data_IF_427205680442
#
_entry.id   IF_427205680442
#
_cell.length_a   1.000
_cell.length_b   1.000
_cell.length_c   1.000
_cell.angle_alpha   90.00
_cell.angle_beta   90.00
_cell.angle_gamma   90.00
#
_symmetry.space_group_name_H-M   'P 1'
#
loop_
_entity.id
_entity.type
_entity.pdbx_description
1 polymer ?
#
# COMPACT_ATOMS: atom_id res chain seq x y z
N UNK A 1 -28.14 -1.03 6.36
CA UNK A 1 -26.92 -2.07 6.40
C UNK A 1 -26.57 -2.09 7.48
N UNK A 2 -25.73 -3.35 8.11
CA UNK A 2 -24.62 -3.12 9.32
C UNK A 2 -23.30 -2.68 8.65
N UNK A 3 -22.75 -1.37 8.95
CA UNK A 3 -21.59 -0.82 8.88
C UNK A 3 -20.25 -2.22 9.49
N UNK A 4 -19.00 -1.52 9.12
CA UNK A 4 -17.88 -2.32 9.39
C UNK A 4 -17.35 -2.21 10.65
N UNK A 5 -17.24 -3.27 11.73
CA UNK A 5 -17.00 -3.17 13.17
C UNK A 5 -15.42 -3.81 12.72
N UNK A 6 -14.93 -3.14 12.60
CA UNK A 6 -13.46 -3.04 12.39
C UNK A 6 -12.09 -1.91 12.02
N UNK A 7 -11.17 -1.47 12.49
CA UNK A 7 -11.00 -0.68 12.17
C UNK A 7 -9.70 -0.48 11.06
N UNK A 8 -10.26 0.07 10.17
CA UNK A 8 -9.68 -0.62 8.49
C UNK A 8 -8.76 0.91 7.80
N UNK A 9 -7.77 0.39 7.18
CA UNK A 9 -7.22 1.35 6.17
C UNK A 9 -7.32 0.91 5.11
N UNK A 10 -7.83 1.95 4.20
CA UNK A 10 -7.92 1.85 2.51
C UNK A 10 -6.72 2.53 1.54
N UNK A 11 -6.17 1.85 0.63
CA UNK A 11 -5.42 2.37 -0.03
C UNK A 11 -6.05 2.29 -1.76
N UNK A 12 -5.99 3.19 -2.31
CA UNK A 12 -7.18 3.17 -3.74
C UNK A 12 -5.91 3.44 -4.58
N UNK A 13 -5.69 2.63 -5.90
CA UNK A 13 -4.85 3.34 -6.99
C UNK A 13 -5.59 4.37 -7.99
N UNK A 14 -5.44 5.37 -8.18
CA UNK A 14 -6.08 5.79 -9.18
C UNK A 14 -5.19 6.88 -9.97
N UNK A 15 -5.70 7.45 -11.51
CA UNK A 15 -4.50 8.48 -12.56
C UNK A 15 -5.28 9.51 -12.44
N UNK A 16 -4.29 10.75 -11.99
CA UNK A 16 -5.25 12.24 -12.49
C UNK A 16 -5.04 12.49 -14.35
N UNK A 17 -5.83 13.32 -14.38
CA UNK A 17 -5.91 13.52 -15.56
C UNK A 17 -5.02 14.64 -16.12
N UNK A 18 -4.47 14.59 -17.63
CA UNK A 18 -3.63 14.90 -17.93
C UNK A 18 -3.44 16.40 -17.42
N UNK A 19 -2.17 17.38 -17.45
CA UNK A 19 -2.58 18.29 -16.91
C UNK A 19 -2.35 18.13 -15.30
N UNK A 20 -3.18 17.41 -14.64
CA UNK A 20 -3.57 17.72 -13.39
C UNK A 20 -2.40 16.48 -12.78
N UNK A 21 -2.19 16.24 -11.14
CA UNK A 21 -1.49 15.44 -10.68
C UNK A 21 -1.56 15.35 -9.30
N UNK A 22 -1.54 14.13 -8.42
CA UNK A 22 -1.81 13.77 -7.01
C UNK A 22 -1.82 14.99 -6.12
N UNK A 23 -1.15 16.14 -6.55
CA UNK A 23 -0.71 17.36 -5.59
C UNK A 23 -2.27 17.78 -5.47
N UNK A 24 -2.84 17.64 -6.87
CA UNK A 24 -4.40 18.34 -7.33
C UNK A 24 -5.54 17.90 -6.53
N UNK A 25 -5.53 16.73 -6.16
CA UNK A 25 -6.22 15.89 -5.59
C UNK A 25 -5.99 16.64 -4.06
N UNK A 26 -5.14 15.96 -3.36
CA UNK A 26 -4.53 16.35 -1.82
C UNK A 26 -5.11 17.98 -1.56
N UNK A 27 -4.44 19.02 -2.16
CA UNK A 27 -4.76 20.34 -2.23
C UNK A 27 -6.34 20.81 -2.65
N UNK A 28 -7.23 19.95 -2.97
CA UNK A 28 -8.91 19.67 -3.24
C UNK A 28 -9.60 19.43 -2.25
N UNK A 29 -8.77 18.33 -1.41
CA UNK A 29 -9.69 17.70 -0.18
C UNK A 29 -8.83 18.60 1.22
N UNK A 30 -7.98 19.50 0.92
CA UNK A 30 -7.43 19.76 2.25
C UNK A 30 -8.40 21.10 2.02
N UNK A 31 -8.85 22.07 0.90
CA UNK A 31 -9.29 23.41 0.92
C UNK A 31 -10.73 22.44 1.25
N UNK A 32 -11.24 20.89 0.86
CA UNK A 32 -12.90 21.32 1.44
C UNK A 32 -12.89 20.59 3.03
N UNK A 33 -11.84 20.91 3.21
CA UNK A 33 -11.89 20.40 5.03
C UNK A 33 -11.07 21.40 5.88
N UNK A 34 -10.98 22.58 5.68
CA UNK A 34 -10.27 23.72 5.83
C UNK A 34 -9.31 23.06 6.65
N UNK A 35 -8.71 22.21 5.97
CA UNK A 35 -6.80 21.92 6.69
C UNK A 35 -6.33 21.65 5.64
N UNK A 36 -4.79 21.05 5.71
CA UNK A 36 -3.18 21.34 5.15
C UNK A 36 -3.02 20.42 4.29
N UNK A 37 -2.51 20.06 3.23
CA UNK A 37 -1.48 19.55 2.30
C UNK A 37 0.11 19.79 2.34
N UNK A 38 0.21 18.60 3.08
CA UNK A 38 1.93 18.84 3.22
C UNK A 38 2.56 17.99 2.23
N UNK A 39 3.74 18.78 1.23
CA UNK A 39 4.43 17.41 0.63
C UNK A 39 5.30 16.75 1.45
N UNK A 40 5.39 15.00 1.11
CA UNK A 40 5.95 14.20 2.03
C UNK A 40 6.94 13.28 1.24
N UNK A 41 8.39 12.55 1.51
CA UNK A 41 8.90 11.41 1.05
C UNK A 41 7.68 10.27 0.94
N UNK A 42 7.43 9.83 0.02
CA UNK A 42 6.65 8.48 0.02
C UNK A 42 7.85 7.20 -0.28
N UNK A 43 8.19 6.12 0.81
CA UNK A 43 8.95 4.98 -0.21
C UNK A 43 8.52 4.27 -0.94
N UNK A 44 9.31 3.76 -1.88
CA UNK A 44 8.46 2.93 -3.13
C UNK A 44 10.04 1.99 -3.37
N UNK A 45 9.06 0.91 -4.00
CA UNK A 45 9.90 -0.06 -4.33
C UNK A 45 10.12 -0.64 -5.39
N UNK A 46 10.82 -0.65 -6.83
CA UNK A 46 10.77 -0.87 -8.41
C UNK A 46 11.64 -2.36 -8.56
N UNK A 47 11.44 -3.36 -9.59
CA UNK A 47 11.89 -4.19 -9.61
C UNK A 47 13.16 -4.12 -10.43
N UNK A 48 14.47 -4.39 -10.13
CA UNK A 48 15.56 -4.01 -10.92
C UNK A 48 15.64 -4.96 -11.59
N UNK A 49 16.81 -5.05 -12.90
CA UNK A 49 17.03 -5.78 -13.43
C UNK A 49 18.59 -5.95 -13.17
N UNK A 50 19.21 -5.38 -12.22
CA UNK A 50 20.73 -5.21 -12.31
C UNK A 50 21.10 -6.55 -11.34
N UNK A 51 21.42 -7.69 -11.73
CA UNK A 51 22.29 -8.53 -10.99
C UNK A 51 22.65 -9.16 -9.74
N UNK A 52 21.74 -9.35 -8.68
CA UNK A 52 22.31 -9.59 -7.59
C UNK A 52 21.51 -8.00 -6.53
N UNK A 53 20.82 -7.63 -7.12
CA UNK A 53 20.26 -6.07 -6.59
C UNK A 53 18.70 -6.48 -7.49
N UNK A 54 17.83 -7.45 -6.50
CA UNK A 54 16.25 -7.44 -7.47
C UNK A 54 15.08 -6.47 -7.48
N UNK A 55 15.35 -5.22 -6.35
CA UNK A 55 15.06 -3.91 -5.96
C UNK A 55 15.52 -2.68 -5.93
N UNK A 56 15.38 -1.89 -6.88
CA UNK A 56 15.86 -0.37 -6.33
C UNK A 56 14.74 0.39 -5.43
N UNK A 57 14.64 0.93 -4.39
CA UNK A 57 14.58 1.48 -3.44
C UNK A 57 14.60 3.11 -3.52
N UNK A 58 13.14 3.37 -3.98
CA UNK A 58 13.57 4.81 -3.97
C UNK A 58 12.16 5.90 -3.21
N UNK A 59 12.81 7.20 -2.80
CA UNK A 59 12.02 7.90 -2.34
C UNK A 59 10.87 9.13 -3.73
N UNK A 60 9.67 8.57 -3.65
CA UNK A 60 8.40 9.94 -4.58
C UNK A 60 8.24 11.00 -3.94
N UNK A 61 7.95 12.02 -4.27
CA UNK A 61 6.85 13.01 -3.83
C UNK A 61 5.56 12.18 -3.45
N UNK A 62 4.72 12.85 -2.43
CA UNK A 62 3.64 12.17 -2.41
C UNK A 62 3.14 13.67 -1.69
N UNK A 63 1.69 14.11 -0.63
CA UNK A 63 1.30 14.61 -0.24
C UNK A 63 0.24 13.86 1.06
N UNK A 64 0.67 14.43 2.28
CA UNK A 64 -0.51 14.11 3.76
C UNK A 64 -1.31 15.30 3.35
N UNK A 65 -2.45 14.98 3.63
CA UNK A 65 -3.87 15.86 4.09
C UNK A 65 -4.03 15.79 5.40
N UNK A 66 -4.15 16.90 6.35
CA UNK A 66 -4.70 16.95 7.34
C UNK A 66 -5.83 17.74 7.66
N UNK A 67 -6.84 17.28 8.39
CA UNK A 67 -7.99 18.65 8.77
C UNK A 67 -7.50 19.82 9.43
N UNK A 68 -8.77 20.62 9.61
CA UNK A 68 -8.26 21.94 10.09
C UNK A 68 -8.07 21.47 11.82
N UNK A 69 -7.96 20.18 12.55
CA UNK A 69 -8.09 20.24 13.80
C UNK A 69 -6.51 19.50 13.79
N UNK A 70 -5.72 19.13 12.43
CA UNK A 70 -4.56 18.50 12.25
C UNK A 70 -4.19 17.40 12.83
N UNK A 71 -5.66 16.82 12.08
CA UNK A 71 -5.38 15.29 12.21
C UNK A 71 -5.48 14.47 10.85
N UNK A 72 -4.77 13.48 10.84
CA UNK A 72 -4.59 12.47 9.29
C UNK A 72 -5.93 12.27 8.31
N UNK A 73 -5.85 12.52 7.29
CA UNK A 73 -7.14 12.03 6.94
C UNK A 73 -6.91 11.44 5.65
N UNK A 74 -5.55 11.55 4.69
CA UNK A 74 -5.53 10.39 3.72
C UNK A 74 -3.87 11.40 3.30
N UNK A 75 -3.22 10.13 2.84
CA UNK A 75 -2.54 10.40 1.98
C UNK A 75 -2.39 9.97 0.59
N UNK A 76 -1.90 10.85 -0.44
CA UNK A 76 -1.83 10.86 -1.88
C UNK A 76 -0.84 11.06 -2.70
N UNK A 77 -0.21 9.67 -2.80
CA UNK A 77 1.06 8.61 -2.89
C UNK A 77 1.28 8.69 -4.10
N UNK A 78 2.48 8.19 -4.80
CA UNK A 78 3.01 7.28 -5.95
C UNK A 78 2.90 5.91 -6.06
N UNK A 79 2.28 5.40 -6.97
CA UNK A 79 2.74 3.80 -7.08
C UNK A 79 3.18 3.65 -8.59
N UNK A 80 4.64 2.87 -8.16
CA UNK A 80 5.24 2.69 -9.72
C UNK A 80 4.70 1.79 -10.40
N UNK A 81 3.98 0.56 -9.44
CA UNK A 81 3.69 0.08 -10.84
C UNK A 81 2.02 0.19 -11.91
N UNK A 82 2.04 1.46 -11.63
CA UNK A 82 0.87 2.27 -12.84
C UNK A 82 1.73 2.86 -13.69
N UNK A 83 1.48 1.89 -14.87
CA UNK A 83 2.28 2.42 -15.96
C UNK A 83 2.05 2.10 -17.32
N UNK A 84 1.10 1.39 -17.55
CA UNK A 84 -0.05 1.37 -18.91
C UNK A 84 0.06 2.57 -19.37
N UNK A 85 -0.68 3.46 -18.69
CA UNK A 85 -1.99 4.77 -18.92
C UNK A 85 -0.58 5.70 -19.03
N UNK A 86 0.38 6.11 -18.77
CA UNK A 86 1.43 6.61 -19.34
C UNK A 86 1.97 6.92 -19.91
N UNK A 87 1.77 8.26 -20.69
CA UNK A 87 3.20 8.35 -21.82
C UNK A 87 4.48 8.68 -21.29
N UNK A 88 5.27 7.69 -21.43
CA UNK A 88 6.82 7.32 -21.45
C UNK A 88 7.87 8.70 -21.32
N UNK A 89 7.50 8.86 -22.71
CA UNK A 89 8.09 10.01 -23.52
C UNK A 89 8.21 11.74 -23.14
N UNK A 90 7.05 11.49 -22.27
CA UNK A 90 6.59 13.05 -21.68
C UNK A 90 7.87 13.57 -20.86
N UNK A 91 7.99 14.56 -21.01
CA UNK A 91 9.18 15.31 -20.27
C UNK A 91 9.02 15.50 -18.58
N UNK A 92 9.53 15.19 -17.75
CA UNK A 92 9.81 15.55 -16.20
C UNK A 92 9.27 17.08 -16.01
N UNK A 93 7.99 17.16 -15.25
CA UNK A 93 7.07 18.35 -14.91
C UNK A 93 8.22 18.74 -14.07
N UNK A 94 7.97 20.33 -13.59
CA UNK A 94 9.18 20.97 -12.75
C UNK A 94 8.71 20.70 -11.42
N UNK A 95 9.20 20.44 -10.36
CA UNK A 95 9.00 20.22 -8.87
C UNK A 95 9.00 18.91 -8.74
N UNK A 96 8.69 17.82 -9.63
CA UNK A 96 8.35 16.45 -9.36
C UNK A 96 9.65 15.45 -9.47
N UNK A 97 10.26 14.84 -8.67
CA UNK A 97 11.94 14.20 -8.61
C UNK A 97 11.28 12.79 -7.71
N UNK A 98 12.52 12.32 -7.96
CA UNK A 98 12.71 10.95 -6.99
C UNK A 98 14.21 10.79 -6.50
N UNK A 99 13.92 10.41 -5.13
CA UNK A 99 15.58 10.18 -4.43
C UNK A 99 15.60 8.83 -4.32
N UNK A 100 17.05 8.04 -4.71
CA UNK A 100 17.28 6.69 -5.37
C UNK A 100 18.61 6.80 -4.36
N UNK A 101 19.20 5.58 -3.91
CA UNK A 101 20.28 5.18 -3.32
C UNK A 101 19.90 3.87 -3.70
N UNK A 102 21.38 3.21 -3.19
CA UNK A 102 21.89 1.74 -3.53
C UNK A 102 21.54 0.52 -1.81
N UNK A 103 21.03 1.76 -0.75
CA UNK A 103 21.05 1.35 0.37
C UNK A 103 19.67 1.58 1.17
N UNK A 104 18.43 1.17 1.42
CA UNK A 104 17.44 1.94 2.31
C UNK A 104 17.84 2.74 3.35
N UNK A 105 19.01 2.26 4.36
CA UNK A 105 19.66 2.47 5.08
C UNK A 105 19.75 4.55 4.93
N UNK A 106 20.09 4.85 3.71
CA UNK A 106 20.38 5.73 3.21
C UNK A 106 19.09 6.92 2.65
N UNK A 107 18.00 6.18 2.37
CA UNK A 107 17.01 6.75 2.24
C UNK A 107 16.28 6.86 3.06
N UNK A 108 15.95 6.26 4.20
CA UNK A 108 15.69 6.75 5.54
C UNK A 108 16.38 8.04 6.16
N UNK A 109 17.52 7.74 5.75
CA UNK A 109 18.07 9.28 6.35
C UNK A 109 17.92 10.45 5.40
N UNK A 110 17.93 10.45 4.19
CA UNK A 110 17.40 11.46 3.20
C UNK A 110 15.79 11.90 3.48
N UNK A 111 14.80 10.68 3.71
CA UNK A 111 13.46 11.26 4.27
C UNK A 111 13.55 11.86 5.77
N UNK A 112 14.19 11.57 6.82
CA UNK A 112 14.48 12.19 8.17
C UNK A 112 15.35 14.02 7.73
N UNK A 113 16.15 13.97 7.21
CA UNK A 113 16.67 15.13 6.79
C UNK A 113 16.72 16.32 6.13
N UNK A 114 15.97 15.54 4.86
CA UNK A 114 15.61 16.54 3.48
C UNK A 114 14.46 16.89 3.90
N UNK A 115 14.05 18.12 3.35
CA UNK A 115 12.43 18.21 2.98
C UNK A 115 12.27 18.35 1.85
N UNK A 116 10.71 17.27 1.93
CA UNK A 116 10.44 16.80 0.35
C UNK A 116 9.99 18.05 -0.34
N UNK A 117 10.39 19.90 0.60
CA UNK A 117 9.22 21.06 -0.52
C UNK A 117 10.30 21.54 -1.26
N UNK A 118 11.14 20.97 -0.57
CA UNK A 118 12.01 21.87 -1.32
C UNK A 118 13.05 21.52 -2.48
N UNK A 119 13.76 22.73 -3.13
CA UNK A 119 13.35 21.81 -5.07
C UNK A 119 14.61 21.25 -4.94
N UNK A 120 14.47 20.60 -6.19
CA UNK A 120 15.78 19.34 -6.76
C UNK A 120 16.94 19.26 -6.38
N UNK A 121 17.81 20.76 -6.87
CA UNK A 121 18.74 21.86 -6.72
C UNK A 121 19.52 21.59 -4.99
N UNK A 122 18.54 21.78 -4.40
CA UNK A 122 18.89 22.02 -2.82
C UNK A 122 18.41 20.43 -1.48
N UNK A 123 17.22 19.40 -2.18
CA UNK A 123 16.99 18.98 -1.41
C UNK A 123 17.89 18.06 -0.83
N UNK A 124 18.99 17.63 -1.80
CA UNK A 124 19.89 16.68 -0.67
C UNK A 124 21.18 17.65 -0.17
N UNK A 125 20.98 18.78 0.24
CA UNK A 125 22.02 19.67 0.80
C UNK A 125 22.31 18.91 2.43
N UNK A 126 21.10 18.89 3.07
CA UNK A 126 21.22 18.21 4.39
C UNK A 126 22.13 16.90 4.44
N UNK A 127 21.49 16.29 3.24
CA UNK A 127 21.72 14.54 3.65
C UNK A 127 23.62 14.90 2.87
N UNK A 128 23.86 15.76 2.09
CA UNK A 128 25.52 15.82 1.84
C UNK A 128 26.18 16.58 2.97
N UNK A 129 25.50 17.65 3.43
CA UNK A 129 26.68 18.00 5.02
C UNK A 129 26.48 16.43 5.81
N UNK A 130 25.88 15.51 6.17
CA UNK A 130 26.10 14.89 7.07
C UNK A 130 27.69 13.67 6.85
N UNK A 131 27.64 13.76 4.97
CA UNK A 131 29.07 13.23 4.71
C UNK A 131 30.07 14.17 4.67
N UNK A 132 29.96 15.36 4.68
CA UNK A 132 31.16 16.58 5.01
C UNK A 132 31.24 17.03 3.30
N UNK A 133 30.42 16.68 2.49
CA UNK A 133 30.25 16.49 1.18
C UNK A 133 29.59 17.87 0.50
N UNK A 134 29.27 18.68 -0.63
CA UNK A 134 28.51 19.23 -1.61
C UNK A 134 28.03 18.69 -2.76
N UNK A 135 26.53 18.60 -2.82
CA UNK A 135 25.94 17.91 -4.28
C UNK A 135 26.58 18.34 -5.22
N UNK A 136 26.48 17.56 -6.16
CA UNK A 136 26.71 17.35 -7.63
C UNK A 136 26.23 17.63 -8.72
N UNK A 137 26.07 18.73 -9.32
CA UNK A 137 24.99 18.94 -10.19
C UNK A 137 25.38 18.05 -11.80
N UNK A 138 24.36 17.68 -12.06
CA UNK A 138 25.09 17.46 -13.49
C UNK A 138 23.75 17.65 -14.73
N UNK A 139 24.17 17.83 -16.21
CA UNK A 139 23.85 18.43 -17.22
C UNK A 139 21.86 17.69 -17.26
N UNK A 140 21.80 16.64 -16.84
CA UNK A 140 20.96 16.42 -17.35
C UNK A 140 19.58 16.33 -16.22
N UNK A 141 19.95 17.54 -14.85
CA UNK A 141 18.96 17.96 -13.88
C UNK A 141 19.15 17.11 -13.04
N UNK A 142 19.97 16.20 -12.81
CA UNK A 142 20.16 15.49 -11.59
C UNK A 142 21.13 15.82 -10.98
N UNK A 143 20.66 15.87 -9.57
CA UNK A 143 21.92 15.88 -8.15
C UNK A 143 22.30 15.06 -7.66
N UNK A 144 24.07 14.85 -7.34
CA UNK A 144 24.36 13.54 -7.31
C UNK A 144 25.08 13.81 -5.62
N UNK A 145 24.89 13.25 -4.16
CA UNK A 145 25.55 13.20 -3.03
C UNK A 145 27.22 11.81 -3.35
N UNK A 146 27.97 12.11 -2.70
CA UNK A 146 28.81 11.45 -2.77
C UNK A 146 29.50 11.73 -1.37
N UNK A 147 30.00 10.62 -1.04
CA UNK A 147 31.11 10.25 0.29
C UNK A 147 32.62 10.97 0.22
N UNK A 148 33.50 11.42 1.32
CA UNK A 148 34.50 11.91 1.23
C UNK A 148 35.47 11.10 0.30
N UNK A 149 35.23 9.24 -0.28
CA UNK A 149 36.01 8.66 -1.06
C UNK A 149 35.47 8.86 -2.46
N UNK A 150 34.25 9.29 -3.05
CA UNK A 150 33.65 9.45 -4.35
C UNK A 150 32.52 8.41 -4.25
N UNK A 151 31.98 7.51 -3.19
CA UNK A 151 31.26 6.91 -3.28
C UNK A 151 29.87 7.48 -3.35
N UNK A 152 29.28 6.88 -4.36
CA UNK A 152 27.06 7.45 -4.44
C UNK A 152 26.57 7.13 -3.46
N UNK A 153 26.41 8.41 -2.72
CA UNK A 153 25.38 8.24 -1.40
C UNK A 153 24.00 8.20 -1.86
N UNK A 154 23.23 9.36 -2.26
CA UNK A 154 22.50 9.61 -3.23
C UNK A 154 22.09 10.42 -4.33
N UNK A 155 20.86 10.32 -5.32
CA UNK A 155 20.68 10.74 -6.31
C UNK A 155 19.63 11.38 -6.34
N UNK A 156 19.47 12.54 -6.42
CA UNK A 156 18.03 12.95 -7.12
C UNK A 156 17.93 13.17 -8.23
N UNK A 157 16.51 12.85 -9.05
CA UNK A 157 16.45 12.89 -10.92
C UNK A 157 15.19 13.57 -10.71
N UNK A 158 14.63 14.35 -11.78
CA UNK A 158 13.59 14.50 -12.01
C UNK A 158 12.78 13.68 -12.50
N UNK A 159 11.43 13.37 -12.19
CA UNK A 159 10.52 12.42 -12.30
C UNK A 159 9.63 12.65 -14.19
N UNK A 160 10.49 11.97 -15.07
CA UNK A 160 9.80 11.79 -16.46
C UNK A 160 8.68 10.83 -16.47
N UNK A 161 7.79 10.92 -17.67
CA UNK A 161 7.15 9.93 -17.75
C UNK A 161 5.87 9.68 -17.70
N UNK A 162 5.09 11.66 -17.51
CA UNK A 162 3.66 11.96 -16.99
C UNK A 162 3.46 11.23 -15.32
N UNK A 163 4.78 10.84 -14.72
CA UNK A 163 4.59 10.25 -13.33
C UNK A 163 4.18 10.97 -11.75
N UNK A 164 3.85 12.20 -12.14
CA UNK A 164 3.16 12.82 -10.85
C UNK A 164 1.78 12.65 -11.09
N UNK A 165 1.13 11.64 -12.45
CA UNK A 165 0.04 11.62 -12.62
C UNK A 165 -0.78 10.75 -11.43
N UNK A 166 -0.10 9.14 -11.51
CA UNK A 166 -0.95 8.39 -10.56
C UNK A 166 -0.75 8.79 -8.75
N UNK A 167 -2.00 8.35 -8.40
CA UNK A 167 -2.44 8.67 -6.95
C UNK A 167 -2.69 7.47 -6.33
N UNK A 168 -2.28 7.21 -5.62
CA UNK A 168 -3.23 6.13 -4.51
C UNK A 168 -3.25 7.18 -3.40
N UNK A 169 -4.40 6.65 -3.23
CA UNK A 169 -4.81 7.63 -1.89
C UNK A 169 -4.88 6.46 -0.70
N UNK A 170 -4.45 6.60 0.70
CA UNK A 170 -4.08 5.82 1.44
C UNK A 170 -4.76 7.07 2.66
N UNK A 171 -5.68 6.19 3.03
CA UNK A 171 -6.52 6.78 4.49
C UNK A 171 -5.76 6.42 5.69
N UNK A 172 -6.13 7.95 6.89
CA UNK A 172 -5.81 7.02 7.53
C UNK A 172 -6.71 6.00 8.46
N UNK A 173 -6.08 5.24 9.11
CA UNK A 173 -7.13 4.46 9.94
C UNK A 173 -8.59 4.97 10.20
N UNK A 174 -9.49 4.01 9.88
CA UNK A 174 -11.02 4.48 9.96
C UNK A 174 -11.62 3.44 11.25
N UNK A 175 -12.22 3.73 12.87
CA UNK A 175 -12.78 2.79 13.18
C UNK A 175 -14.38 2.80 12.81
N UNK A 176 -15.18 3.93 12.22
CA UNK A 176 -16.37 4.20 12.26
C UNK A 176 -16.22 5.02 10.86
N UNK A 177 -17.98 5.49 10.35
CA UNK A 177 -17.57 6.14 9.23
C UNK A 177 -17.46 5.66 8.36
N UNK A 178 -16.83 4.86 7.95
CA UNK A 178 -16.28 4.39 6.60
C UNK A 178 -16.45 4.61 5.25
N UNK A 179 -18.00 4.70 4.88
CA UNK A 179 -18.79 4.54 3.92
C UNK A 179 -18.73 6.27 3.84
N UNK A 180 -19.21 6.70 4.37
CA UNK A 180 -18.74 8.57 4.48
C UNK A 180 -17.58 9.17 4.27
N UNK A 181 -16.33 8.73 4.70
CA UNK A 181 -14.77 9.04 4.44
C UNK A 181 -14.69 8.61 3.41
N UNK A 182 -14.86 7.47 3.11
CA UNK A 182 -14.71 7.24 1.57
C UNK A 182 -15.32 7.82 0.16
N UNK A 183 -16.54 7.38 0.96
CA UNK A 183 -17.67 8.32 -0.51
C UNK A 183 -17.25 9.93 -0.73
N UNK A 184 -16.67 10.54 0.49
CA UNK A 184 -16.04 12.18 -0.10
C UNK A 184 -14.97 12.11 -0.34
N UNK A 185 -13.40 11.13 -0.36
CA UNK A 185 -12.64 10.86 -0.95
C UNK A 185 -12.57 11.09 -2.71
N UNK A 186 -13.39 9.46 -2.55
CA UNK A 186 -13.71 8.99 -4.15
C UNK A 186 -14.79 10.11 -4.81
N UNK A 187 -15.63 11.32 -4.41
CA UNK A 187 -16.48 11.99 -4.26
C UNK A 187 -15.62 13.22 -5.10
N UNK A 188 -14.51 13.05 -4.04
CA UNK A 188 -13.50 14.94 -4.67
C UNK A 188 -12.33 14.21 -5.88
N UNK A 189 -12.22 12.60 -5.77
CA UNK A 189 -11.36 12.00 -7.21
C UNK A 189 -12.50 12.24 -8.42
N UNK A 190 -13.69 11.61 -8.30
CA UNK A 190 -14.58 12.18 -9.60
C UNK A 190 -14.81 13.39 -10.10
N UNK A 191 -15.25 14.44 -9.40
CA UNK A 191 -15.05 15.17 -9.24
C UNK A 191 -14.11 16.19 -10.20
N UNK A 192 -12.73 16.16 -9.99
CA UNK A 192 -11.46 16.31 -10.53
C UNK A 192 -11.08 15.59 -11.82
N UNK A 193 -11.97 14.45 -12.08
CA UNK A 193 -11.90 13.67 -12.97
C UNK A 193 -10.85 12.33 -13.42
N UNK A 194 -10.51 12.33 -11.73
CA UNK A 194 -9.38 11.21 -12.07
C UNK A 194 -10.34 9.86 -12.67
N UNK A 195 -9.28 8.77 -13.10
CA UNK A 195 -9.57 7.74 -13.81
C UNK A 195 -9.18 6.64 -12.86
N UNK A 196 -9.83 5.40 -13.74
CA UNK A 196 -8.97 3.98 -12.69
C UNK A 196 -8.16 3.60 -13.91
N UNK A 197 -6.50 3.56 -13.22
CA UNK A 197 -5.44 3.00 -14.08
C UNK A 197 -5.63 1.47 -14.94
N UNK A 198 -5.14 1.09 -15.64
CA UNK A 198 -5.35 -0.33 -15.74
C UNK A 198 -4.87 -1.70 -14.87
N UNK A 199 -3.60 -1.09 -14.56
CA UNK A 199 -3.07 -1.84 -13.57
C UNK A 199 -3.75 -1.58 -11.94
N UNK A 200 -4.89 -0.74 -12.18
CA UNK A 200 -5.22 -0.55 -10.98
C UNK A 200 -5.75 -1.56 -9.81
N UNK A 201 -5.98 -1.44 -8.45
CA UNK A 201 -5.97 -2.15 -7.29
C UNK A 201 -6.60 -1.60 -6.26
N UNK A 202 -7.49 -1.86 -5.08
CA UNK A 202 -7.58 -1.37 -4.12
C UNK A 202 -7.21 -2.21 -3.08
N UNK A 203 -6.64 -1.99 -2.08
CA UNK A 203 -6.29 -2.46 -0.79
C UNK A 203 -6.71 -2.22 0.40
N UNK A 204 -7.43 -3.21 1.32
CA UNK A 204 -8.08 -3.03 2.31
C UNK A 204 -7.49 -3.69 3.21
N UNK A 205 -6.86 -2.80 4.49
CA UNK A 205 -5.78 -3.09 5.77
C UNK A 205 -6.59 -3.08 6.80
N UNK A 206 -6.75 -4.45 7.45
CA UNK A 206 -7.52 -4.88 8.94
C UNK A 206 -6.61 -4.68 9.78
N UNK A 207 -6.87 -3.81 11.16
CA UNK A 207 -5.82 -3.90 12.34
C UNK A 207 -5.83 -5.43 12.52
N UNK A 208 -4.40 -5.60 12.61
CA UNK A 208 -3.97 -6.67 13.30
C UNK A 208 -4.00 -7.65 14.55
N UNK A 209 -4.54 -6.59 15.42
CA UNK A 209 -4.79 -6.58 16.96
C UNK A 209 -5.01 -8.41 17.03
N UNK A 210 -6.58 -8.53 16.95
CA UNK A 210 -7.27 -9.15 16.95
C UNK A 210 -7.08 -10.79 16.46
N UNK A 211 -5.88 -10.67 14.85
CA UNK A 211 -5.13 -11.46 14.39
C UNK A 211 -3.90 -12.45 15.03
N UNK A 212 -3.59 -11.63 16.06
CA UNK A 212 -1.71 -12.68 16.72
C UNK A 212 -2.24 -13.53 17.49
N UNK A 213 -3.09 -15.11 16.64
CA UNK A 213 -2.82 -16.32 17.39
C UNK A 213 -2.48 -17.11 16.04
N UNK A 214 -1.71 -17.69 17.03
CA UNK A 214 -1.62 -18.61 15.61
C UNK A 214 -1.97 -19.45 15.14
N UNK A 215 -3.27 -19.82 15.84
CA UNK A 215 -4.68 -20.85 15.57
C UNK A 215 -5.35 -19.91 14.05
N UNK A 216 -5.31 -18.83 14.65
CA UNK A 216 -6.61 -17.77 13.83
C UNK A 216 -5.45 -17.48 12.26
N UNK A 217 -4.11 -17.37 12.79
CA UNK A 217 -3.29 -17.10 11.42
C UNK A 217 -3.69 -18.52 10.39
N UNK A 218 -3.39 -20.00 11.22
CA UNK A 218 -3.40 -21.33 10.50
C UNK A 218 -5.25 -21.18 9.74
N UNK A 219 -6.06 -20.75 10.29
CA UNK A 219 -7.00 -20.82 9.85
C UNK A 219 -7.41 -20.31 8.99
N UNK A 220 -6.80 -18.51 8.61
CA UNK A 220 -6.99 -17.54 7.31
C UNK A 220 -6.06 -18.56 6.62
N UNK A 221 -4.78 -19.42 6.90
CA UNK A 221 -4.41 -20.02 5.59
C UNK A 221 -5.01 -20.66 4.84
N UNK A 222 -5.32 -21.62 6.33
CA UNK A 222 -5.90 -23.03 5.35
C UNK A 222 -7.87 -22.87 4.76
N UNK A 223 -8.44 -21.97 5.38
CA UNK A 223 -9.57 -21.30 4.71
C UNK A 223 -8.77 -20.69 3.17
N UNK A 224 -8.04 -19.85 2.53
CA UNK A 224 -7.53 -19.24 1.71
C UNK A 224 -6.98 -20.13 0.64
N UNK A 225 -6.01 -21.14 1.21
CA UNK A 225 -6.02 -22.54 0.49
C UNK A 225 -7.08 -23.35 -0.51
N UNK A 226 -8.29 -23.28 0.69
CA UNK A 226 -9.25 -23.69 0.22
C UNK A 226 -10.18 -22.96 -0.68
N UNK A 227 -9.92 -21.57 -0.19
CA UNK A 227 -10.73 -20.58 -1.33
C UNK A 227 -10.36 -19.60 -2.00
N UNK A 228 -9.26 -19.97 -2.15
CA UNK A 228 -8.61 -19.09 -3.00
C UNK A 228 -9.46 -18.64 -4.21
N UNK A 229 -9.82 -19.73 -5.49
CA UNK A 229 -10.38 -19.04 -6.24
C UNK A 229 -11.46 -18.88 -6.30
N UNK A 230 -12.86 -18.30 -5.12
CA UNK A 230 -13.78 -18.08 -4.90
C UNK A 230 -13.48 -16.49 -4.34
N UNK A 231 -12.85 -16.56 -3.60
CA UNK A 231 -12.11 -15.01 -3.30
C UNK A 231 -11.69 -14.26 -4.33
N UNK A 232 -11.13 -14.58 -5.20
CA UNK A 232 -10.83 -13.99 -6.54
C UNK A 232 -12.21 -13.77 -7.15
N UNK A 233 -12.89 -14.93 -7.58
CA UNK A 233 -14.23 -14.08 -7.78
C UNK A 233 -15.26 -13.47 -7.24
N UNK A 234 -14.98 -13.56 -5.88
CA UNK A 234 -16.02 -13.04 -5.13
C UNK A 234 -15.21 -11.36 -5.30
N UNK A 235 -14.25 -10.73 -5.45
CA UNK A 235 -13.45 -9.41 -5.24
C UNK A 235 -13.56 -8.88 -7.10
N UNK A 236 -13.60 -9.85 -7.89
CA UNK A 236 -13.51 -9.43 -9.66
C UNK A 236 -11.91 -8.88 -10.41
N UNK A 237 -11.26 -9.57 -9.26
CA UNK A 237 -9.79 -9.31 -9.67
C UNK A 237 -9.20 -8.73 -10.89
N UNK A 238 -8.60 -7.73 -10.80
CA UNK A 238 -7.79 -7.12 -12.16
C UNK A 238 -7.12 -8.15 -13.01
N UNK A 239 -7.15 -8.51 -13.83
CA UNK A 239 -5.77 -9.67 -14.15
C UNK A 239 -4.42 -8.88 -14.87
N UNK A 240 -4.24 -7.89 -14.97
CA UNK A 240 -3.46 -6.61 -15.19
C UNK A 240 -2.68 -6.46 -13.92
N UNK A 241 -3.19 -6.73 -12.74
CA UNK A 241 -2.59 -6.79 -11.54
C UNK A 241 -1.67 -7.51 -11.18
N UNK A 242 -0.40 -7.20 -11.44
CA UNK A 242 0.96 -8.53 -11.57
C UNK A 242 1.44 -8.58 -10.04
N UNK A 243 0.61 -7.50 -9.10
CA UNK A 243 1.25 -7.90 -7.82
C UNK A 243 0.14 -8.92 -6.57
N UNK A 244 0.26 -10.10 -7.36
CA UNK A 244 -0.80 -10.90 -6.73
C UNK A 244 -0.61 -12.31 -7.15
N UNK A 245 -1.27 -13.06 -6.12
CA UNK A 245 -0.49 -14.69 -5.89
C UNK A 245 -0.73 -15.28 -4.67
N UNK A 246 -0.50 -16.51 -4.42
CA UNK A 246 -0.63 -17.52 -3.48
C UNK A 246 1.05 -16.97 -2.31
N UNK A 247 0.53 -17.55 -1.47
CA UNK A 247 1.93 -17.57 -0.47
C UNK A 247 2.83 -18.87 -0.71
N UNK A 248 4.38 -18.75 0.13
CA UNK A 248 5.15 -19.86 -0.06
C UNK A 248 4.26 -21.30 0.39
N UNK A 249 4.52 -22.25 -0.09
CA UNK A 249 4.28 -23.86 0.38
C UNK A 249 4.40 -24.38 2.14
N UNK A 250 5.49 -23.46 2.24
CA UNK A 250 6.26 -23.85 3.44
C UNK A 250 5.00 -22.94 4.27
N UNK A 251 4.76 -22.24 4.30
CA UNK A 251 3.62 -21.36 4.97
C UNK A 251 2.41 -22.50 5.31
N UNK A 252 1.40 -22.90 4.62
CA UNK A 252 0.75 -24.13 4.86
C UNK A 252 1.31 -25.18 5.71
N UNK A 253 2.46 -25.62 5.48
CA UNK A 253 3.23 -26.56 6.26
C UNK A 253 3.38 -26.13 7.57
N UNK A 254 4.14 -24.80 7.84
CA UNK A 254 4.07 -24.67 9.31
C UNK A 254 3.16 -24.18 10.11
N UNK A 255 2.20 -23.62 9.38
CA UNK A 255 0.48 -23.47 9.50
C UNK A 255 -0.53 -24.33 10.16
N UNK A 256 0.22 -25.79 9.44
CA UNK A 256 -0.63 -27.04 9.65
C UNK A 256 -0.33 -27.94 10.88
N UNK A 257 1.17 -27.80 11.38
CA UNK A 257 1.43 -28.24 12.60
C UNK A 257 0.81 -28.05 13.59
N UNK A 258 0.60 -29.10 14.49
CA UNK A 258 -0.03 -28.92 15.83
C UNK A 258 0.91 -28.21 17.12
N UNK A 259 2.28 -28.47 16.84
CA UNK A 259 3.37 -27.59 17.50
C UNK A 259 3.24 -25.74 17.43
N UNK A 260 3.05 -25.56 16.19
CA UNK A 260 2.50 -24.03 15.94
C UNK A 260 1.54 -23.98 16.51
N UNK A 261 0.12 -24.47 16.22
CA UNK A 261 -1.35 -23.90 16.63
C UNK A 261 -1.21 -23.68 17.79
N UNK A 262 -0.25 -24.52 18.60
CA UNK A 262 0.15 -24.46 20.32
C UNK A 262 0.77 -23.14 20.85
N UNK A 263 1.53 -22.45 19.73
CA UNK A 263 2.25 -21.48 20.54
C UNK A 263 1.85 -20.21 20.25
N UNK A 264 1.98 -18.96 21.51
CA UNK A 264 2.27 -18.27 21.68
C UNK A 264 2.76 -17.05 20.65
N UNK A 265 1.79 -16.29 20.10
CA UNK A 265 2.18 -15.02 19.56
C UNK A 265 3.34 -14.61 18.86
N UNK A 266 4.24 -14.14 19.83
CA UNK A 266 5.64 -13.36 19.54
C UNK A 266 6.37 -14.66 18.98
N UNK A 267 6.20 -15.99 19.46
CA UNK A 267 6.83 -17.25 18.80
C UNK A 267 6.43 -17.75 17.77
N UNK A 268 4.98 -17.31 17.13
CA UNK A 268 4.79 -17.85 16.09
C UNK A 268 4.91 -17.24 14.90
N UNK A 269 4.77 -15.60 14.99
CA UNK A 269 5.37 -14.51 14.11
C UNK A 269 7.13 -14.83 13.97
N UNK A 270 7.54 -14.85 15.10
CA UNK A 270 9.43 -15.22 14.55
C UNK A 270 9.73 -16.38 13.85
N UNK A 271 8.38 -17.42 14.07
CA UNK A 271 8.80 -18.70 12.65
C UNK A 271 7.95 -18.20 11.58
N UNK A 272 6.62 -17.76 11.54
CA UNK A 272 6.48 -16.74 10.21
C UNK A 272 7.34 -16.56 9.73
N UNK A 273 8.23 -15.65 10.32
CA UNK A 273 9.04 -14.44 9.60
C UNK A 273 10.15 -15.36 9.08
N UNK A 274 10.56 -16.27 8.83
CA UNK A 274 11.34 -17.67 8.47
C UNK A 274 10.74 -18.18 6.73
N UNK A 275 9.17 -18.00 6.67
CA UNK A 275 8.96 -18.56 5.37
C UNK A 275 9.12 -17.91 4.81
N UNK A 276 9.59 -16.69 4.47
CA UNK A 276 9.86 -15.92 3.52
C UNK A 276 8.57 -15.44 2.56
N UNK A 277 7.60 -14.57 3.52
CA UNK A 277 6.42 -14.16 3.23
C UNK A 277 6.37 -12.83 2.36
N UNK A 278 6.10 -12.55 1.32
CA UNK A 278 6.28 -11.45 0.63
C UNK A 278 4.64 -10.43 0.73
N UNK A 279 5.11 -9.06 0.18
CA UNK A 279 3.70 -8.24 0.15
C UNK A 279 3.34 -8.70 -1.19
N UNK A 280 3.54 -9.31 -2.40
CA UNK A 280 2.46 -9.47 -3.79
C UNK A 280 2.35 -11.08 -3.78
N UNK A 281 1.20 -10.75 -2.77
CA UNK A 281 0.52 -11.94 -2.70
C UNK A 281 -1.22 -11.33 -2.22
N UNK A 282 -2.16 -11.84 -2.47
CA UNK A 282 -3.94 -11.64 -2.50
C UNK A 282 -3.74 -11.28 -0.50
N UNK A 283 -3.51 -11.85 0.02
CA UNK A 283 -3.35 -11.40 1.56
C UNK A 283 -2.07 -10.94 1.99
N UNK A 284 -1.46 -10.26 2.15
CA UNK A 284 -0.38 -9.83 2.94
C UNK A 284 -0.19 -9.67 4.35
N UNK A 285 0.11 -11.51 4.33
CA UNK A 285 0.42 -11.39 6.22
C UNK A 285 1.74 -11.02 6.89
N UNK A 286 2.67 -10.35 5.93
CA UNK A 286 4.31 -9.74 6.48
C UNK A 286 3.77 -8.95 7.35
N UNK A 287 2.76 -7.95 6.99
CA UNK A 287 2.14 -6.68 7.92
C UNK A 287 2.42 -6.98 9.55
N UNK A 288 1.33 -7.96 9.24
CA UNK A 288 0.96 -8.87 10.79
C UNK A 288 2.41 -8.99 11.66
N UNK A 289 3.04 -10.13 10.67
CA UNK A 289 4.29 -10.60 11.43
C UNK A 289 5.12 -9.98 11.65
N UNK A 290 5.83 -8.48 10.94
CA UNK A 290 6.63 -7.79 11.28
C UNK A 290 6.28 -6.48 12.34
N UNK A 291 4.69 -6.31 12.11
CA UNK A 291 4.13 -5.15 13.39
C UNK A 291 4.87 -3.65 12.94
N UNK A 292 5.18 -3.12 11.71
CA UNK A 292 5.77 -1.82 11.22
C UNK A 292 4.48 -0.78 12.22
N UNK A 293 5.42 -0.03 12.74
CA UNK A 293 4.62 0.77 13.22
C UNK A 293 3.16 1.62 13.10
N UNK A 294 3.00 1.58 11.61
CA UNK A 294 2.84 2.51 11.03
C UNK A 294 1.38 1.64 9.74
N UNK A 295 1.55 0.22 9.70
CA UNK A 295 1.15 -0.57 8.87
C UNK A 295 1.12 -2.23 9.73
N UNK A 296 0.65 -2.27 11.02
CA UNK A 296 0.14 -3.57 11.83
C UNK A 296 -1.07 -4.12 10.97
N UNK A 297 -1.27 -4.52 10.16
CA UNK A 297 -2.02 -4.76 9.61
C UNK A 297 -2.38 -6.38 8.92
N UNK A 298 -3.13 -6.94 8.66
CA UNK A 298 -3.96 -8.36 7.41
C UNK A 298 -4.21 -7.28 6.63
N UNK A 299 -3.77 -7.53 5.45
CA UNK A 299 -3.89 -6.82 4.50
C UNK A 299 -4.48 -7.29 3.26
N UNK A 300 -5.83 -7.12 2.76
CA UNK A 300 -6.11 -8.07 1.12
C UNK A 300 -5.95 -7.30 0.22
N UNK A 301 -5.29 -7.89 -0.86
CA UNK A 301 -5.04 -7.15 -2.05
C UNK A 301 -5.65 -6.95 -3.57
N UNK A 302 -6.31 -7.89 -3.56
CA UNK A 302 -7.39 -8.54 -4.34
C UNK A 302 -8.17 -7.56 -5.36
N UNK A 303 -8.58 -6.81 -4.71
CA UNK A 303 -9.57 -5.78 -5.12
C UNK A 303 -8.87 -5.18 -6.60
N UNK A 304 -9.86 -5.28 -7.37
CA UNK A 304 -9.65 -4.01 -8.74
C UNK A 304 -10.03 -2.73 -7.75
N UNK A 305 -8.92 -1.69 -9.22
CA UNK A 305 -9.27 -0.11 -8.20
C UNK A 305 -10.75 -0.06 -8.45
N UNK A 306 -11.51 1.28 -7.68
CA UNK A 306 -13.08 1.57 -7.84
C UNK A 306 -13.01 2.73 -7.42
N UNK A 307 -14.03 3.99 -7.78
CA UNK A 307 -14.43 5.16 -7.74
C UNK A 307 -15.78 5.06 -6.84
N UNK A 308 -16.34 3.66 -6.60
CA UNK A 308 -17.12 3.45 -5.84
C UNK A 308 -17.24 3.04 -4.27
N UNK A 309 -17.21 4.05 -3.16
CA UNK A 309 -17.19 3.47 -1.53
C UNK A 309 -17.99 2.25 -1.42
N UNK A 310 -19.10 1.68 -2.37
CA UNK A 310 -20.18 0.53 -2.00
C UNK A 310 -19.52 -0.11 -2.31
N UNK A 311 -18.50 -0.33 -3.42
CA UNK A 311 -17.20 -1.96 -3.70
C UNK A 311 -16.69 -1.89 -2.63
N UNK A 312 -16.32 -0.89 -2.16
CA UNK A 312 -15.41 -1.13 -1.04
C UNK A 312 -15.79 -1.45 -0.01
N UNK A 313 -16.74 -1.06 0.77
CA UNK A 313 -17.80 -1.54 1.69
C UNK A 313 -18.59 -2.74 1.49
N UNK A 314 -18.62 -3.19 0.32
CA UNK A 314 -18.64 -5.08 0.12
C UNK A 314 -17.54 -5.62 0.26
N UNK A 315 -16.44 -5.35 -0.26
CA UNK A 315 -15.17 -6.53 -0.15
C UNK A 315 -15.34 -6.23 1.52
N UNK A 316 -14.67 -4.89 2.25
CA UNK A 316 -14.21 -4.97 2.90
C UNK A 316 -15.06 -5.84 4.26
N UNK A 317 -16.94 -5.83 3.92
CA UNK A 317 -17.64 -6.57 4.72
C UNK A 317 -17.27 -7.99 4.81
N UNK A 318 -16.78 -8.47 3.07
CA UNK A 318 -16.25 -9.75 3.17
C UNK A 318 -15.55 -10.52 3.92
N UNK A 319 -14.45 -9.47 3.60
CA UNK A 319 -12.96 -9.63 4.30
C UNK A 319 -13.34 -9.94 5.86
N UNK A 320 -13.63 -9.14 6.58
CA UNK A 320 -14.49 -9.23 7.70
C UNK A 320 -15.33 -10.23 8.52
N UNK A 321 -16.52 -10.37 7.91
CA UNK A 321 -17.15 -11.78 7.76
C UNK A 321 -15.69 -13.41 7.77
N UNK A 322 -15.19 -12.90 7.20
CA UNK A 322 -13.51 -14.13 6.79
C UNK A 322 -12.46 -14.44 7.89
N UNK A 323 -12.51 -13.09 8.28
CA UNK A 323 -11.50 -12.77 9.85
C UNK A 323 -12.33 -12.79 10.70
N UNK A 324 -13.47 -12.38 11.21
CA UNK A 324 -14.01 -13.47 12.54
C UNK A 324 -14.39 -14.77 12.44
N UNK A 325 -14.75 -15.32 11.21
CA UNK A 325 -14.99 -16.71 10.59
C UNK A 325 -13.60 -17.61 11.50
N UNK A 326 -12.60 -16.96 10.73
CA UNK A 326 -11.14 -17.45 11.47
C UNK A 326 -10.90 -17.62 12.90
N UNK A 327 -11.67 -16.45 13.41
CA UNK A 327 -11.44 -15.91 15.22
C UNK A 327 -12.55 -17.04 15.96
N UNK A 328 -13.30 -16.98 15.41
CA UNK A 328 -14.45 -18.03 16.13
C UNK A 328 -14.48 -19.06 16.93
N UNK A 329 -13.98 -18.83 18.31
CA UNK A 329 -13.62 -19.97 19.38
C UNK A 329 -14.79 -21.12 19.26
N UNK A 330 -15.63 -21.57 18.35
CA UNK A 330 -16.64 -22.66 18.38
C UNK A 330 -15.31 -23.78 17.50
N UNK A 331 -14.40 -22.45 16.69
CA UNK A 331 -13.57 -23.19 15.17
C UNK A 331 -14.30 -23.71 14.33
N UNK A 332 -15.62 -23.37 13.58
CA UNK A 332 -16.25 -24.00 12.76
C UNK A 332 -15.58 -24.85 11.24
N UNK A 333 -15.80 -25.92 11.17
CA UNK A 333 -15.14 -26.33 9.61
C UNK A 333 -14.55 -25.73 8.80
N UNK A 334 -14.41 -24.85 7.96
CA UNK A 334 -13.48 -24.94 6.93
C UNK A 334 -14.53 -25.66 5.71
N UNK A 335 -15.29 -24.58 5.08
CA UNK A 335 -16.52 -25.18 4.31
C UNK A 335 -15.56 -25.67 2.86
N UNK A 336 -16.31 -26.62 2.54
CA UNK A 336 -15.12 -27.83 1.52
C UNK A 336 -16.00 -27.60 -0.25
N UNK A 337 -16.77 -26.49 -0.35
CA UNK A 337 -17.48 -25.68 -1.73
C UNK A 337 -17.67 -24.79 -1.26
N UNK A 338 -17.57 -23.89 -2.55
CA UNK A 338 -18.09 -22.65 -2.57
C UNK A 338 -19.55 -21.68 -2.15
N UNK A 339 -20.52 -23.29 -2.39
CA UNK A 339 -21.95 -23.23 -2.16
C UNK A 339 -22.08 -23.08 -0.52
N UNK A 340 -21.38 -24.27 0.16
CA UNK A 340 -20.93 -24.51 1.79
C UNK A 340 -20.18 -22.99 2.02
N UNK A 341 -19.52 -22.16 1.14
CA UNK A 341 -18.80 -20.92 1.69
C UNK A 341 -19.86 -19.77 2.09
N UNK A 342 -20.44 -19.79 0.66
CA UNK A 342 -21.86 -18.57 0.81
C UNK A 342 -22.21 -18.89 2.01
N UNK A 343 -23.21 -19.95 2.19
CA UNK A 343 -24.17 -20.09 3.09
C UNK A 343 -23.29 -20.18 4.56
N UNK A 344 -22.25 -20.31 4.48
CA UNK A 344 -21.39 -20.19 6.30
C UNK A 344 -21.19 -18.47 6.09
N UNK A 345 -21.06 -17.85 5.33
CA UNK A 345 -20.05 -16.32 5.04
C UNK A 345 -21.54 -15.58 3.99
N UNK A 346 -22.00 -15.47 3.93
CA UNK A 346 -23.76 -14.81 3.10
C UNK A 346 -22.39 -13.66 2.73
N UNK A 347 -21.81 -12.85 3.06
CA UNK A 347 -21.43 -11.48 2.28
C UNK A 347 -20.76 -11.92 1.50
N UNK A 348 -19.99 -12.98 1.09
CA UNK A 348 -19.27 -13.74 -0.07
C UNK A 348 -20.10 -13.56 -1.40
N UNK A 349 -21.42 -13.62 -1.03
CA UNK A 349 -21.93 -13.76 -2.41
C UNK A 349 -21.59 -12.66 -3.40
N UNK A 350 -21.32 -13.30 -4.50
CA UNK A 350 -21.53 -12.16 -6.17
C UNK A 350 -22.96 -11.63 -6.14
N UNK A 351 -23.30 -10.50 -5.57
CA UNK A 351 -24.22 -9.44 -6.36
C UNK A 351 -24.14 -9.42 -7.78
N UNK A 352 -25.24 -10.43 -8.50
CA UNK A 352 -25.59 -10.24 -9.58
C UNK A 352 -25.88 -8.99 -10.49
#
# INVERSE_FOLDING_TARGET
>A
MRGIDWTIGVEIELLAPKGASRETLARHVAERTGGSATRIFHPESETSAVPGQPVFENLTLGYRVQDAEGNWLASFVDDLTLQRDLDKRHAAQPGWFRLVADDPRLLRLAMRHCDASAPLDAVLDPLAALFGTAPQQHPGGMVRVVDAHGASVAIGAPLPGERERPCEIVTAPMAENHLETLGALLGDARALGFTLPHEGATHIHFDAAPMRSAKAVSRLVAFYETHHAALRAFAQSNPACVRLGGWPPELSRLTADPAFLAMEWPDAARRLAEVGLKKWCDINLANLVNAPADKDTVEFRIFPSTLDANDIMRWARGCEAILRFCLDPAEPPIPQTAADLIEAIPQLAVSG
#
